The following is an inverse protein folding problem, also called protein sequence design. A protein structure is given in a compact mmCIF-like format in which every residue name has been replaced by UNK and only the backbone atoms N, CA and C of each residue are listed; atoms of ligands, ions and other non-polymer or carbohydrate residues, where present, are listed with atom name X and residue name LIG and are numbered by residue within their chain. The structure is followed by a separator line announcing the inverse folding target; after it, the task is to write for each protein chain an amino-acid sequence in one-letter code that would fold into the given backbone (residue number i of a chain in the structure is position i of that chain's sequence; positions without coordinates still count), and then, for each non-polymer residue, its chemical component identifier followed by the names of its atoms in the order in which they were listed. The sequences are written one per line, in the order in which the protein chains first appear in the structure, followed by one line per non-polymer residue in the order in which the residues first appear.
data_IF_808098418619
#
_entry.id   IF_808098418619
#
_cell.length_a   1.000
_cell.length_b   1.000
_cell.length_c   1.000
_cell.angle_alpha   90.00
_cell.angle_beta   90.00
_cell.angle_gamma   90.00
#
_symmetry.space_group_name_H-M   'P 1'
#
loop_
_entity.id
_entity.type
_entity.pdbx_description
1 polymer ?
#
# COMPACT_ATOMS: atom_id res chain seq x y z
N UNK A 1 -1.83 2.90 -24.16
CA UNK A 1 -1.35 2.02 -23.04
C UNK A 1 -0.57 1.10 -22.73
N UNK A 2 0.49 1.44 -22.37
CA UNK A 2 1.99 0.78 -22.28
C UNK A 2 1.98 0.19 -20.79
N UNK A 3 1.69 -1.26 -20.81
CA UNK A 3 1.54 -2.20 -20.31
C UNK A 3 3.77 -2.84 -20.30
N UNK A 4 3.98 -2.36 -18.91
CA UNK A 4 5.81 -3.35 -18.94
C UNK A 4 5.24 -3.80 -17.94
N UNK A 5 4.39 -4.70 -18.03
CA UNK A 5 4.01 -6.22 -17.27
C UNK A 5 5.37 -6.99 -17.60
N UNK A 6 6.21 -8.02 -16.78
CA UNK A 6 7.16 -8.00 -17.06
C UNK A 6 6.86 -9.65 -17.60
N UNK A 7 7.36 -9.45 -18.94
CA UNK A 7 7.50 -10.51 -20.35
C UNK A 7 7.86 -12.03 -20.52
N UNK A 8 7.51 -12.37 -18.89
CA UNK A 8 8.29 -13.84 -18.44
C UNK A 8 7.19 -15.04 -18.70
N UNK A 9 7.25 -15.72 -19.71
CA UNK A 9 6.34 -17.07 -19.79
C UNK A 9 6.02 -17.63 -18.66
N UNK A 10 5.15 -17.82 -17.18
CA UNK A 10 5.73 -18.84 -16.47
C UNK A 10 5.66 -19.99 -16.93
N UNK A 11 6.56 -20.67 -16.07
CA UNK A 11 7.39 -21.96 -16.63
C UNK A 11 6.50 -22.84 -15.76
N UNK A 12 4.71 -22.13 -14.81
CA UNK A 12 4.07 -23.38 -14.74
C UNK A 12 3.44 -24.11 -15.68
N UNK A 13 2.92 -25.67 -15.58
CA UNK A 13 1.55 -25.85 -16.33
C UNK A 13 0.75 -25.88 -15.70
N UNK A 14 -0.37 -24.80 -16.87
CA UNK A 14 -1.34 -24.25 -16.19
C UNK A 14 -2.51 -25.26 -16.28
N UNK A 15 -2.57 -26.02 -17.18
CA UNK A 15 -3.62 -27.10 -17.42
C UNK A 15 -3.22 -28.29 -16.79
N UNK A 16 -2.20 -28.32 -15.73
CA UNK A 16 -2.57 -29.50 -14.80
C UNK A 16 -2.94 -29.13 -13.71
N UNK A 17 -2.86 -27.10 -13.15
CA UNK A 17 -3.40 -26.72 -12.16
C UNK A 17 -4.98 -26.69 -12.23
N UNK A 18 -5.13 -26.45 -13.24
CA UNK A 18 -6.86 -26.03 -13.92
C UNK A 18 -7.30 -27.70 -13.40
N UNK A 19 -7.23 -28.78 -13.88
CA UNK A 19 -7.63 -30.01 -13.54
C UNK A 19 -7.29 -30.94 -12.29
N UNK A 20 -6.39 -30.07 -11.37
CA UNK A 20 -6.32 -30.08 -10.08
C UNK A 20 -7.40 -30.25 -9.13
N UNK A 21 -8.28 -31.12 -8.34
CA UNK A 21 -9.17 -31.43 -7.26
C UNK A 21 -8.46 -30.61 -5.75
N UNK A 22 -9.60 -30.05 -4.79
CA UNK A 22 -9.10 -30.03 -3.95
C UNK A 22 -8.67 -30.89 -3.08
N UNK A 23 -9.26 -31.62 -3.40
CA UNK A 23 -8.87 -33.19 -2.47
C UNK A 23 -7.47 -33.87 -2.15
N UNK A 24 -6.80 -33.67 -3.74
CA UNK A 24 -5.13 -33.70 -4.24
C UNK A 24 -4.38 -32.95 -3.63
N UNK A 25 -4.72 -31.50 -3.25
CA UNK A 25 -4.29 -30.46 -2.53
C UNK A 25 -3.61 -30.86 -1.24
N UNK A 26 -2.07 -31.31 -0.97
CA UNK A 26 -1.58 -31.58 -0.09
C UNK A 26 -1.42 -30.35 0.96
N UNK A 27 -1.87 -30.56 2.17
CA UNK A 27 -2.22 -29.48 3.12
C UNK A 27 -1.40 -29.65 4.30
N UNK A 28 -0.73 -31.12 4.73
CA UNK A 28 -0.14 -31.54 5.91
C UNK A 28 0.44 -30.84 6.30
N UNK A 29 1.39 -29.39 6.06
CA UNK A 29 2.46 -28.57 6.10
C UNK A 29 1.34 -27.33 6.66
N UNK A 30 0.43 -26.71 6.59
CA UNK A 30 -0.23 -26.17 6.75
C UNK A 30 -1.48 -26.16 7.57
N UNK A 31 -1.38 -26.41 8.92
CA UNK A 31 -2.76 -26.99 9.72
C UNK A 31 -3.75 -25.67 9.70
N UNK A 32 -5.13 -26.03 9.67
CA UNK A 32 -5.96 -25.33 9.43
C UNK A 32 -5.83 -24.10 10.51
N UNK A 33 -6.37 -22.99 10.87
CA UNK A 33 -6.63 -21.47 11.63
C UNK A 33 -7.35 -21.74 12.45
N UNK A 34 -6.90 -21.82 13.68
CA UNK A 34 -8.41 -21.43 14.66
C UNK A 34 -9.62 -20.29 14.75
N UNK A 35 -10.30 -20.59 15.36
CA UNK A 35 -11.25 -19.43 15.35
C UNK A 35 -10.35 -18.18 17.00
N UNK A 36 -10.17 -18.43 17.83
CA UNK A 36 -9.17 -17.87 18.98
C UNK A 36 -7.92 -17.18 17.91
N UNK A 37 -7.07 -17.68 16.81
CA UNK A 37 -6.55 -17.38 16.09
C UNK A 37 -7.15 -15.65 15.58
N UNK A 38 -7.96 -16.13 14.61
CA UNK A 38 -8.79 -14.77 13.90
C UNK A 38 -9.39 -13.96 15.15
N UNK A 39 -9.74 -14.09 16.38
CA UNK A 39 -10.47 -13.27 17.45
C UNK A 39 -9.22 -12.27 17.91
N UNK A 40 -8.39 -12.58 17.39
CA UNK A 40 -6.96 -12.06 17.87
C UNK A 40 -6.42 -10.55 16.73
N UNK A 41 -6.80 -11.40 15.42
CA UNK A 41 -6.41 -10.97 14.10
C UNK A 41 -6.67 -8.70 14.15
N UNK A 42 -6.04 -8.74 13.44
CA UNK A 42 -5.97 -7.28 13.51
C UNK A 42 -6.05 -6.99 11.91
N UNK A 43 -7.25 -6.83 11.86
CA UNK A 43 -7.61 -6.46 9.87
C UNK A 43 -6.85 -4.95 9.39
N UNK A 44 -6.36 -5.32 8.65
CA UNK A 44 -5.39 -4.08 7.86
C UNK A 44 -5.94 -4.11 6.59
N UNK A 45 -6.65 -3.02 6.47
CA UNK A 45 -7.06 -2.43 5.17
C UNK A 45 -6.31 -1.71 4.48
N UNK A 46 -5.87 -1.88 3.63
CA UNK A 46 -5.31 -0.57 2.69
C UNK A 46 -5.54 0.31 2.80
N UNK A 47 -4.79 1.50 3.25
CA UNK A 47 -5.02 2.87 3.41
C UNK A 47 -5.52 3.02 1.76
N UNK A 48 -6.84 3.69 1.63
CA UNK A 48 -7.09 4.49 0.52
C UNK A 48 -6.13 5.92 0.18
N UNK A 49 -5.77 5.73 -1.21
CA UNK A 49 -4.67 6.14 -1.80
C UNK A 49 -5.92 7.42 -2.80
N UNK A 50 -6.04 8.54 -2.73
CA UNK A 50 -6.54 9.66 -3.80
C UNK A 50 -5.74 9.99 -4.55
N UNK A 51 -5.79 9.61 -5.93
CA UNK A 51 -4.98 10.14 -6.92
C UNK A 51 -5.64 11.62 -7.41
N UNK A 52 -4.26 12.45 -6.95
CA UNK A 52 -4.65 14.03 -7.55
C UNK A 52 -3.47 14.93 -8.26
N UNK A 53 -3.84 15.51 -9.34
CA UNK A 53 -2.77 16.14 -9.54
C UNK A 53 -2.63 17.90 -8.80
N UNK A 54 -1.46 18.25 -8.34
CA UNK A 54 -0.97 19.81 -7.53
C UNK A 54 0.03 20.15 -8.58
N UNK A 55 0.10 21.04 -8.42
CA UNK A 55 1.13 22.29 -8.21
C UNK A 55 2.36 22.22 -7.44
N UNK A 56 3.12 21.87 -7.59
CA UNK A 56 4.31 22.46 -7.54
C UNK A 56 5.56 23.17 -7.84
N UNK A 57 6.13 23.80 -6.72
CA UNK A 57 7.13 25.32 -7.18
C UNK A 57 8.68 23.86 -7.48
N UNK A 58 9.24 24.20 -8.67
CA UNK A 58 10.09 23.61 -9.23
C UNK A 58 11.15 23.46 -8.67
N UNK A 59 11.90 24.37 -7.63
CA UNK A 59 12.90 24.03 -6.54
C UNK A 59 11.70 23.13 -5.49
N UNK A 60 11.29 23.08 -4.99
CA UNK A 60 10.85 22.45 -4.43
C UNK A 60 10.22 20.74 -4.94
N UNK A 61 9.96 20.68 -6.09
CA UNK A 61 10.18 19.40 -6.94
C UNK A 61 11.66 18.73 -6.66
N UNK A 62 12.64 19.66 -7.65
CA UNK A 62 13.85 19.00 -7.97
C UNK A 62 14.52 18.29 -6.66
N UNK A 63 13.99 18.86 -4.76
CA UNK A 63 14.29 18.57 -3.55
C UNK A 63 13.79 17.02 -3.35
N UNK A 64 12.77 16.97 -4.07
CA UNK A 64 12.13 15.20 -3.97
C UNK A 64 12.32 14.49 -4.80
N UNK A 65 12.78 14.93 -6.24
CA UNK A 65 13.11 13.99 -7.06
C UNK A 65 14.70 13.42 -6.54
N UNK A 66 15.47 14.48 -6.15
CA UNK A 66 16.77 13.74 -5.44
C UNK A 66 16.86 12.97 -4.76
N UNK A 67 15.51 12.31 -3.83
CA UNK A 67 15.17 11.49 -2.63
C UNK A 67 15.07 10.16 -3.44
N UNK A 68 15.03 10.21 -4.83
CA UNK A 68 14.94 9.15 -6.03
C UNK A 68 13.28 8.29 -5.84
N UNK A 69 13.48 6.96 -5.34
CA UNK A 69 12.52 5.91 -4.98
C UNK A 69 11.63 6.34 -4.13
N UNK A 70 11.64 6.72 -3.04
CA UNK A 70 11.15 7.34 -2.14
C UNK A 70 10.51 8.55 -1.81
N UNK A 71 10.46 9.60 -3.24
CA UNK A 71 9.93 10.87 -3.25
C UNK A 71 8.53 10.57 -2.72
N UNK A 72 7.42 10.13 -3.32
CA UNK A 72 6.17 9.71 -3.07
C UNK A 72 5.71 9.69 -2.34
N UNK A 73 6.52 8.85 -0.94
CA UNK A 73 6.07 8.36 0.55
C UNK A 73 6.31 9.51 1.05
N UNK A 74 7.60 10.15 0.86
CA UNK A 74 8.28 11.34 1.35
C UNK A 74 7.14 12.63 1.31
N UNK A 75 6.74 13.05 0.01
CA UNK A 75 5.69 14.23 -0.14
C UNK A 75 4.28 14.05 0.49
N UNK A 76 4.18 12.33 1.01
CA UNK A 76 2.66 11.97 1.73
C UNK A 76 2.85 12.50 2.98
N UNK A 77 4.25 11.87 3.52
CA UNK A 77 4.96 12.09 4.92
C UNK A 77 4.62 14.09 5.27
N UNK A 78 5.34 14.82 4.58
CA UNK A 78 5.16 16.05 4.69
C UNK A 78 3.68 16.54 4.60
N UNK A 79 2.66 16.25 3.48
CA UNK A 79 1.62 16.50 3.37
C UNK A 79 0.98 16.12 4.84
N UNK A 80 1.08 15.16 5.53
CA UNK A 80 0.77 14.73 6.86
C UNK A 80 0.81 15.73 7.95
N UNK A 81 1.95 15.64 7.95
CA UNK A 81 2.87 16.81 8.91
C UNK A 81 2.11 18.03 8.94
N UNK A 82 1.34 18.90 7.83
CA UNK A 82 1.38 19.82 7.57
C UNK A 82 -0.06 20.05 7.91
N UNK A 83 -0.41 18.65 7.50
CA UNK A 83 -2.29 18.75 7.97
C UNK A 83 -2.46 18.27 9.54
N UNK A 84 -1.73 17.92 10.40
CA UNK A 84 -1.22 17.57 11.68
C UNK A 84 -1.15 18.97 12.34
N UNK A 85 -0.07 19.73 11.93
CA UNK A 85 0.31 20.63 12.78
C UNK A 85 -0.78 21.48 12.94
N UNK A 86 -1.45 21.94 11.41
CA UNK A 86 -2.67 22.64 11.19
C UNK A 86 -3.59 22.76 11.91
N UNK A 87 -4.23 21.01 12.04
CA UNK A 87 -5.65 20.75 12.66
C UNK A 87 -5.70 21.22 14.20
N UNK A 88 -4.19 20.78 14.94
CA UNK A 88 -3.51 21.29 15.93
C UNK A 88 -4.38 22.74 16.21
N UNK A 89 -3.59 23.13 15.45
CA UNK A 89 -3.99 24.71 15.53
C UNK A 89 -5.57 25.36 15.93
N UNK A 90 -6.25 24.67 14.84
CA UNK A 90 -7.72 24.94 14.67
C UNK A 90 -8.41 24.84 15.87
N UNK A 91 -8.11 24.06 16.89
CA UNK A 91 -8.11 23.08 17.97
C UNK A 91 -8.16 23.91 19.57
N UNK A 92 -6.98 24.90 18.94
CA UNK A 92 -6.94 25.65 20.32
C UNK A 92 -7.47 26.79 20.23
N UNK A 93 -8.33 27.26 21.98
CA UNK A 93 -8.58 28.62 21.59
C UNK A 93 -8.26 29.32 21.59
N UNK A 94 -8.16 30.70 21.32
CA UNK A 94 -7.45 32.25 21.04
C UNK A 94 -7.48 32.26 22.42
N UNK A 95 -5.59 32.69 22.64
CA UNK A 95 -5.26 32.72 23.42
C UNK A 95 -5.89 34.69 23.58
N UNK A 96 -7.09 34.97 24.75
CA UNK A 96 -7.27 36.21 25.48
C UNK A 96 -5.96 36.99 26.03
#
# INVERSE_FOLDING_TARGET
MNRSGTNRPSKTNWEHVDALTDEKVDTSDIPPLSETFFARATLRLPQQFTIITVQIDSDVWAWFEALGDECERQLNAALRIYAEARQAYSDSPPRS
#
